data_IF_626259704186
#
_entry.id   IF_626259704186
#
_cell.length_a   1.000
_cell.length_b   1.000
_cell.length_c   1.000
_cell.angle_alpha   90.00
_cell.angle_beta   90.00
_cell.angle_gamma   90.00
#
_symmetry.space_group_name_H-M   'P 1'
#
loop_
_entity.id
_entity.type
_entity.pdbx_description
1 polymer ?
#
# COMPACT_ATOMS: atom_id res chain seq x y z
N UNK A 1 -6.16 -17.84 -27.04
CA UNK A 1 -6.76 -17.76 -25.73
C UNK A 1 -7.47 -16.18 -25.87
N UNK A 2 -8.51 -16.19 -26.12
CA UNK A 2 -8.96 -14.41 -26.56
C UNK A 2 -9.66 -13.91 -25.23
N UNK A 3 -9.15 -13.13 -24.81
CA UNK A 3 -9.44 -12.30 -23.38
C UNK A 3 -10.41 -11.39 -23.45
N UNK A 4 -11.45 -12.11 -23.41
CA UNK A 4 -12.96 -10.64 -23.08
C UNK A 4 -13.02 -9.85 -22.50
N UNK A 5 -12.91 -8.77 -22.75
CA UNK A 5 -13.20 -7.64 -21.67
C UNK A 5 -14.49 -7.28 -21.10
N UNK A 6 -15.58 -8.16 -21.72
CA UNK A 6 -16.78 -8.42 -20.99
C UNK A 6 -16.41 -9.38 -19.91
N UNK A 7 -15.81 -10.68 -19.95
CA UNK A 7 -15.95 -11.64 -18.87
C UNK A 7 -15.48 -10.61 -17.72
N UNK A 8 -14.61 -9.70 -17.92
CA UNK A 8 -14.05 -8.73 -16.74
C UNK A 8 -14.80 -7.98 -16.11
N UNK A 9 -15.49 -7.06 -16.85
CA UNK A 9 -16.24 -6.46 -16.25
C UNK A 9 -17.62 -7.13 -15.78
N UNK A 10 -18.23 -8.07 -16.20
CA UNK A 10 -19.55 -8.82 -15.63
C UNK A 10 -19.26 -9.45 -14.07
N UNK A 11 -17.26 -10.18 -14.27
CA UNK A 11 -17.04 -10.44 -12.81
C UNK A 11 -17.12 -9.31 -12.04
N UNK A 12 -16.49 -8.25 -11.96
CA UNK A 12 -16.54 -6.81 -11.56
C UNK A 12 -17.99 -6.37 -11.11
N UNK A 13 -19.01 -6.26 -11.85
CA UNK A 13 -20.32 -5.87 -11.54
C UNK A 13 -20.68 -6.76 -10.68
N UNK A 14 -20.67 -8.22 -10.82
CA UNK A 14 -21.32 -8.99 -10.04
C UNK A 14 -20.59 -9.24 -8.53
N UNK A 15 -19.48 -8.65 -8.24
CA UNK A 15 -18.90 -8.84 -7.01
C UNK A 15 -18.85 -7.70 -6.27
N UNK A 16 -19.53 -6.12 -7.00
CA UNK A 16 -19.75 -5.12 -6.28
C UNK A 16 -20.73 -5.05 -5.19
N UNK A 17 -21.76 -5.69 -5.55
CA UNK A 17 -23.10 -5.49 -5.09
C UNK A 17 -22.47 -6.37 -3.25
N UNK A 18 -22.74 -5.19 -2.27
CA UNK A 18 -22.87 -5.83 -0.93
C UNK A 18 -20.89 -6.31 -0.23
N UNK A 19 -20.10 -5.87 -1.37
CA UNK A 19 -18.79 -5.94 -0.81
C UNK A 19 -18.53 -4.66 -0.06
N UNK A 20 -19.08 -3.16 -0.15
CA UNK A 20 -18.81 -2.00 0.94
C UNK A 20 -18.91 -2.86 2.18
N UNK A 21 -20.28 -3.13 2.50
CA UNK A 21 -21.10 -3.63 3.12
C UNK A 21 -20.37 -4.72 4.14
N UNK A 22 -19.72 -5.68 3.80
CA UNK A 22 -19.36 -7.00 4.43
C UNK A 22 -17.76 -6.31 4.85
N UNK A 23 -17.05 -5.95 4.16
CA UNK A 23 -15.59 -5.11 4.34
C UNK A 23 -15.45 -4.27 4.81
N UNK A 24 -16.74 -3.59 5.22
CA UNK A 24 -16.19 -1.78 5.83
C UNK A 24 -15.31 -1.91 6.38
N UNK A 25 -15.17 -2.32 7.62
CA UNK A 25 -14.24 -2.30 8.65
C UNK A 25 -12.77 -2.31 8.03
N UNK A 26 -12.76 -3.48 7.11
CA UNK A 26 -11.44 -3.75 6.77
C UNK A 26 -10.93 -3.01 5.97
N UNK A 27 -11.59 -2.30 4.98
CA UNK A 27 -11.54 -1.22 4.17
C UNK A 27 -10.78 0.15 4.71
N UNK A 28 -11.87 0.34 5.79
CA UNK A 28 -11.48 1.58 6.66
C UNK A 28 -10.37 1.64 7.42
N UNK A 29 -9.44 0.41 8.38
CA UNK A 29 -8.55 -0.06 8.64
C UNK A 29 -7.35 -0.56 7.67
N UNK A 30 -7.85 -0.47 6.11
CA UNK A 30 -6.92 -0.55 4.84
C UNK A 30 -6.54 0.78 4.60
N UNK A 31 -7.52 1.39 4.88
CA UNK A 31 -6.86 2.89 4.39
C UNK A 31 -6.38 3.84 5.44
N UNK A 32 -6.70 3.61 6.77
CA UNK A 32 -5.94 3.92 7.86
C UNK A 32 -4.47 3.69 7.91
N UNK A 33 -4.25 2.40 7.74
CA UNK A 33 -2.96 1.76 7.40
C UNK A 33 -2.21 2.44 6.23
N UNK A 34 -2.71 2.22 5.26
CA UNK A 34 -1.83 3.11 4.30
C UNK A 34 -1.79 4.74 4.38
N UNK A 35 -2.99 4.96 5.25
CA UNK A 35 -2.31 6.91 5.40
C UNK A 35 -1.41 7.06 6.21
N UNK A 36 -1.28 5.93 7.35
CA UNK A 36 -0.40 5.74 8.61
C UNK A 36 1.15 5.89 7.88
N UNK A 37 1.43 4.60 6.83
CA UNK A 37 2.31 4.38 6.30
C UNK A 37 2.81 5.80 5.39
N UNK A 38 2.01 6.30 4.63
CA UNK A 38 2.42 7.42 3.41
C UNK A 38 2.88 8.76 4.26
N UNK A 39 1.98 9.09 5.57
CA UNK A 39 2.56 10.05 6.60
C UNK A 39 3.72 9.79 7.34
N UNK A 40 4.20 8.62 7.61
CA UNK A 40 5.37 8.39 7.92
C UNK A 40 6.25 8.06 7.22
N UNK A 41 5.80 8.15 5.98
CA UNK A 41 7.17 8.34 5.05
C UNK A 41 7.20 9.58 4.57
N UNK A 42 5.80 10.93 4.41
CA UNK A 42 6.33 12.08 4.81
C UNK A 42 7.32 12.75 5.53
N UNK A 43 6.76 12.05 7.19
CA UNK A 43 7.97 12.35 7.93
C UNK A 43 8.78 12.30 7.92
N UNK A 44 9.79 10.72 7.35
CA UNK A 44 10.63 10.33 7.31
C UNK A 44 11.77 11.03 6.37
N UNK A 45 11.25 11.39 5.07
CA UNK A 45 11.77 12.03 3.53
C UNK A 45 11.94 13.44 4.44
N UNK A 46 11.13 13.85 5.07
CA UNK A 46 11.23 15.12 5.69
C UNK A 46 12.31 15.63 6.55
N UNK A 47 12.34 14.62 7.56
CA UNK A 47 13.89 14.88 8.55
C UNK A 47 14.84 14.18 8.33
N UNK A 48 14.82 13.06 7.58
CA UNK A 48 15.77 12.13 6.49
C UNK A 48 16.38 12.18 5.24
N UNK A 49 16.61 11.24 4.89
CA UNK A 49 17.41 11.79 3.47
C UNK A 49 16.05 10.97 2.29
N UNK A 50 16.24 11.86 1.28
CA UNK A 50 15.09 10.86 0.53
C UNK A 50 15.63 9.39 -0.23
N UNK A 51 17.04 9.75 -0.70
CA UNK A 51 17.63 8.41 -1.06
C UNK A 51 18.20 7.50 -0.22
N UNK A 52 17.65 7.48 0.80
CA UNK A 52 17.75 5.95 1.97
C UNK A 52 16.04 5.70 1.72
N UNK A 53 15.32 5.81 1.10
CA UNK A 53 14.25 5.12 0.22
C UNK A 53 14.33 3.46 -0.23
N UNK A 54 14.22 2.85 0.13
CA UNK A 54 14.36 1.62 -0.51
C UNK A 54 13.19 1.15 -0.93
N UNK A 55 11.88 1.88 -1.29
CA UNK A 55 10.82 1.39 -1.81
C UNK A 55 10.65 2.11 -3.89
N UNK A 56 11.26 1.77 -4.59
CA UNK A 56 11.76 1.96 -5.91
C UNK A 56 10.14 3.18 -6.41
N UNK A 57 9.17 2.51 -6.37
CA UNK A 57 7.72 3.24 -6.43
C UNK A 57 7.55 5.15 -5.74
N UNK A 58 7.87 4.58 -4.62
CA UNK A 58 7.84 5.80 -3.58
C UNK A 58 9.20 6.92 -3.86
N UNK A 59 10.56 6.21 -4.08
CA UNK A 59 11.64 6.77 -4.35
C UNK A 59 11.36 7.77 -5.19
N UNK A 60 10.57 7.28 -6.49
CA UNK A 60 10.54 7.50 -7.85
C UNK A 60 9.10 9.12 -7.99
N UNK A 61 8.28 8.43 -7.12
CA UNK A 61 7.61 9.56 -6.85
C UNK A 61 7.79 10.92 -6.03
N UNK A 62 8.65 10.80 -4.82
CA UNK A 62 9.45 11.39 -4.88
C UNK A 62 10.20 12.15 -5.35
N UNK A 63 11.01 11.81 -6.06
CA UNK A 63 12.03 12.01 -6.77
C UNK A 63 10.84 13.41 -8.02
N UNK A 64 10.07 12.79 -8.48
CA UNK A 64 9.29 13.49 -9.44
C UNK A 64 8.10 14.79 -8.53
N UNK A 65 7.55 14.88 -7.69
CA UNK A 65 6.34 15.35 -7.11
C UNK A 65 6.85 15.72 -5.56
N UNK A 66 8.34 15.80 -5.15
CA UNK A 66 8.51 16.26 -4.03
C UNK A 66 8.13 14.89 -2.60
N UNK A 67 8.79 15.24 -1.35
CA UNK A 67 8.65 14.13 -0.38
C UNK A 67 7.10 14.10 0.58
N UNK A 68 6.15 14.88 0.16
CA UNK A 68 5.02 15.24 0.55
C UNK A 68 3.93 14.50 -0.50
N UNK A 69 4.22 15.11 -1.65
CA UNK A 69 3.32 14.65 -3.12
C UNK A 69 2.99 13.45 -2.90
N UNK A 70 4.43 12.63 -3.74
CA UNK A 70 5.03 11.75 -3.76
C UNK A 70 4.39 10.41 -2.87
N UNK A 71 4.64 10.24 -1.47
CA UNK A 71 3.78 9.59 -0.91
C UNK A 71 2.43 9.73 -0.72
N UNK A 72 1.72 10.78 -0.96
CA UNK A 72 0.56 10.99 -0.82
C UNK A 72 -0.10 10.59 -2.34
N UNK A 73 0.34 10.75 -3.56
CA UNK A 73 -0.11 10.05 -4.74
C UNK A 73 0.22 8.76 -4.43
N UNK A 74 1.15 8.26 -3.83
CA UNK A 74 1.08 6.67 -4.24
C UNK A 74 0.14 5.83 -3.10
N UNK A 75 -0.04 6.36 -1.85
CA UNK A 75 -1.25 6.05 -1.35
C UNK A 75 -1.90 5.95 -2.12
N UNK A 76 -3.11 6.85 -2.57
CA UNK A 76 -4.44 6.98 -3.39
C UNK A 76 -3.93 5.97 -4.49
N UNK A 77 -3.53 5.63 -5.01
CA UNK A 77 -2.61 4.62 -6.14
C UNK A 77 -2.61 3.45 -5.54
N UNK A 78 -2.20 3.08 -4.69
CA UNK A 78 -2.09 1.87 -3.31
C UNK A 78 -3.42 1.52 -3.40
N UNK A 79 -4.48 2.62 -2.80
CA UNK A 79 -5.23 1.90 -2.19
C UNK A 79 -6.51 1.88 -3.49
N UNK A 80 -7.14 2.35 -4.32
CA UNK A 80 -7.26 2.49 -5.54
C UNK A 80 -6.86 1.07 -6.01
N UNK A 81 -5.98 0.57 -6.17
CA UNK A 81 -5.40 -0.90 -6.71
C UNK A 81 -5.81 -1.95 -5.71
N UNK A 82 -5.35 -1.40 -4.42
CA UNK A 82 -6.39 -2.88 -3.90
C UNK A 82 -7.20 -3.02 -3.27
N UNK A 83 -8.28 -1.69 -3.61
CA UNK A 83 -9.52 -1.89 -3.51
C UNK A 83 -10.13 -2.37 -5.11
N UNK A 84 -9.94 -2.07 -6.39
CA UNK A 84 -10.45 -2.62 -7.34
C UNK A 84 -9.77 -4.12 -7.23
N UNK A 85 -8.36 -4.79 -6.93
CA UNK A 85 -8.29 -6.19 -7.01
C UNK A 85 -9.17 -6.87 -6.09
N UNK A 86 -9.11 -6.26 -4.80
CA UNK A 86 -10.13 -7.09 -3.85
C UNK A 86 -11.29 -7.04 -4.26
N UNK A 87 -12.23 -5.91 -5.24
CA UNK A 87 -13.43 -6.31 -5.82
C UNK A 87 -13.61 -7.65 -6.61
N UNK A 88 -12.72 -7.37 -7.33
CA UNK A 88 -12.11 -8.50 -8.69
C UNK A 88 -12.13 -10.15 -7.90
N UNK A 89 -11.41 -9.87 -6.75
CA UNK A 89 -11.08 -11.42 -5.95
C UNK A 89 -11.52 -11.47 -4.69
N UNK A 90 -13.37 -11.12 -4.39
CA UNK A 90 -13.86 -10.94 -3.51
C UNK A 90 -14.09 -12.15 -2.40
N UNK A 91 -14.00 -13.31 -2.94
CA UNK A 91 -13.46 -14.61 -1.79
C UNK A 91 -12.28 -14.37 -1.39
N UNK A 92 -11.30 -13.96 -2.28
CA UNK A 92 -10.28 -13.67 -1.22
C UNK A 92 -9.83 -12.31 -0.85
N UNK A 93 -10.66 -11.41 -0.36
CA UNK A 93 -10.18 -9.68 -0.22
C UNK A 93 -9.66 -10.16 0.83
N UNK A 94 -10.17 -10.51 1.74
CA UNK A 94 -9.85 -10.20 3.69
C UNK A 94 -8.44 -10.69 3.48
N UNK A 95 -7.73 -11.68 2.91
CA UNK A 95 -6.41 -12.23 2.80
C UNK A 95 -5.51 -11.29 1.94
N UNK A 96 -6.36 -10.67 1.21
CA UNK A 96 -5.41 -9.66 0.51
C UNK A 96 -5.20 -8.12 1.52
N UNK A 97 -6.41 -7.84 2.05
CA UNK A 97 -6.15 -6.61 2.74
C UNK A 97 -5.25 -6.78 4.33
N UNK A 98 -5.40 -8.38 4.93
CA UNK A 98 -5.05 -8.56 6.30
C UNK A 98 -3.28 -7.79 6.40
N UNK A 99 -2.64 -9.14 5.24
CA UNK A 99 -1.15 -8.80 4.86
C UNK A 99 -0.62 -7.02 4.51
N UNK A 100 -1.54 -6.41 3.67
CA UNK A 100 -1.40 -4.89 3.41
C UNK A 100 -1.70 -4.37 4.40
N UNK A 101 -2.60 -4.80 5.80
CA UNK A 101 -2.62 -3.55 6.74
C UNK A 101 -1.26 -3.96 7.48
N UNK A 102 -0.97 -5.03 7.76
CA UNK A 102 -0.51 -5.60 9.01
C UNK A 102 1.58 -4.96 8.27
N UNK A 103 1.81 -5.09 6.59
CA UNK A 103 3.01 -4.61 6.16
C UNK A 103 2.87 -2.74 6.07
N UNK A 104 2.02 -1.91 5.86
CA UNK A 104 1.72 -1.23 6.25
C UNK A 104 1.46 -0.45 7.38
N UNK A 105 1.14 -0.76 8.18
CA UNK A 105 1.58 -0.41 10.14
C UNK A 105 3.09 -0.38 10.21
N UNK A 106 3.41 -1.50 9.98
CA UNK A 106 5.18 -2.10 10.17
C UNK A 106 5.84 -1.20 9.62
N UNK A 107 5.47 -0.80 8.09
CA UNK A 107 6.42 0.22 7.65
C UNK A 107 6.10 1.68 8.01
N UNK A 108 4.99 2.16 8.47
CA UNK A 108 4.70 3.21 9.47
C UNK A 108 4.98 3.18 10.81
N UNK A 109 5.49 2.00 11.22
CA UNK A 109 6.35 1.93 12.70
C UNK A 109 7.22 1.99 12.36
N UNK A 110 8.28 1.56 11.67
CA UNK A 110 9.74 1.18 10.71
C UNK A 110 9.98 2.92 10.63
N UNK A 111 9.39 3.53 9.47
CA UNK A 111 9.67 5.47 9.31
C UNK A 111 9.47 6.30 10.50
N UNK A 112 8.47 5.80 11.91
CA UNK A 112 8.75 6.77 12.73
C UNK A 112 9.69 6.67 13.69
N UNK A 113 10.06 4.87 14.22
CA UNK A 113 10.77 4.60 14.95
C UNK A 113 12.15 3.88 14.65
N UNK A 114 11.78 2.77 13.38
CA UNK A 114 12.37 1.61 13.48
C UNK A 114 13.97 1.36 12.56
N UNK A 115 14.07 3.01 12.06
CA UNK A 115 15.30 3.29 11.35
C UNK A 115 16.29 3.80 12.17
N UNK A 116 15.54 4.53 13.55
CA UNK A 116 17.02 5.04 14.59
C UNK A 116 17.22 3.89 15.49
N UNK A 117 17.04 2.66 15.21
CA UNK A 117 17.20 1.52 16.50
C UNK A 117 18.42 0.51 15.71
N UNK A 118 19.04 1.01 14.73
CA UNK A 118 20.01 0.11 13.74
C UNK A 118 18.96 -1.21 13.33
N UNK A 119 17.65 -1.17 13.60
CA UNK A 119 17.09 -1.99 12.97
C UNK A 119 16.92 -2.63 11.67
N UNK A 120 17.29 -3.44 11.16
CA UNK A 120 17.65 -3.74 9.66
C UNK A 120 16.30 -5.27 9.12
N UNK A 121 15.50 -5.09 8.42
CA UNK A 121 14.60 -6.11 8.37
C UNK A 121 15.47 -7.55 8.13
N UNK A 122 15.05 -8.82 8.37
CA UNK A 122 15.90 -9.52 8.42
C UNK A 122 16.03 -10.29 6.93
N UNK A 123 15.14 -9.88 6.48
CA UNK A 123 14.79 -9.88 4.14
C UNK A 123 15.62 -9.45 3.81
N UNK A 124 16.09 -7.99 3.92
CA UNK A 124 17.30 -7.89 3.40
C UNK A 124 18.49 -8.32 3.61
N UNK A 125 18.87 -8.92 4.64
CA UNK A 125 20.10 -9.65 4.86
C UNK A 125 20.15 -10.76 3.49
N UNK A 126 19.18 -11.12 2.66
CA UNK A 126 18.96 -12.00 1.92
C UNK A 126 19.59 -11.51 0.60
N UNK A 127 19.10 -9.98 0.66
CA UNK A 127 19.43 -9.11 -0.98
C UNK A 127 20.75 -8.87 -0.88
N UNK A 128 22.02 -9.50 -1.90
CA UNK A 128 23.01 -9.09 -1.85
C UNK A 128 22.64 -7.34 -2.63
N UNK A 129 23.41 -6.72 -2.06
CA UNK A 129 23.49 -5.33 -2.58
C UNK A 129 24.93 -4.73 -2.91
#
# INVERSE_FOLDING_TARGET
MTFSYKKIIERYRRNVPGFWNAYRWVIILFIIALLSDALSTCHFMLYGDIDSEIHLGIWLAAKIFGPILGPLISFVGKAVAGIFICIYLRRWAIYIFIPIIILSFWAAWYNLWGWKTDYVPNIFRFIPW
#
